data_IF_948450618901
#
_entry.id   IF_948450618901
#
_cell.length_a   1.000
_cell.length_b   1.000
_cell.length_c   1.000
_cell.angle_alpha   90.00
_cell.angle_beta   90.00
_cell.angle_gamma   90.00
#
_symmetry.space_group_name_H-M   'P 1'
#
loop_
_entity.id
_entity.type
_entity.pdbx_description
1 polymer ?
#
# COMPACT_ATOMS: atom_id res chain seq x y z
N UNK A 1 10.84 21.37 0.60
CA UNK A 1 9.61 21.78 -0.16
C UNK A 1 8.81 22.61 -1.57
N UNK A 2 8.50 21.66 -2.25
CA UNK A 2 8.02 22.31 -3.36
C UNK A 2 6.98 22.39 -2.89
N UNK A 3 6.49 23.60 -3.55
CA UNK A 3 4.66 24.02 -3.12
C UNK A 3 3.58 23.65 -4.61
N UNK A 4 2.80 22.68 -4.50
CA UNK A 4 2.72 21.76 -5.98
C UNK A 4 1.22 22.69 -6.08
N UNK A 5 0.69 22.98 -7.27
CA UNK A 5 -0.51 23.92 -7.65
C UNK A 5 -1.27 22.39 -7.44
N UNK A 6 -2.48 23.13 -7.41
CA UNK A 6 -4.05 21.83 -7.64
C UNK A 6 -3.75 21.91 -9.04
N UNK A 7 -4.42 20.24 -8.94
CA UNK A 7 -4.30 19.66 -10.69
C UNK A 7 -2.96 19.08 -10.86
N UNK A 8 -1.64 19.10 -9.79
CA UNK A 8 -0.40 19.08 -10.62
C UNK A 8 -0.15 17.98 -11.42
N UNK A 9 0.41 17.33 -12.22
CA UNK A 9 0.54 16.38 -12.91
C UNK A 9 1.91 15.57 -12.55
N UNK A 10 2.07 14.79 -11.62
CA UNK A 10 3.26 13.90 -11.74
C UNK A 10 4.01 13.65 -12.45
N UNK A 11 3.27 12.66 -13.76
CA UNK A 11 4.33 12.05 -15.08
C UNK A 11 4.96 13.54 -15.66
N UNK A 12 4.27 15.03 -15.55
CA UNK A 12 4.99 15.69 -16.56
C UNK A 12 6.21 16.65 -15.77
N UNK A 13 5.86 16.43 -14.24
CA UNK A 13 7.22 16.75 -13.10
C UNK A 13 7.93 15.99 -13.27
N UNK A 14 7.67 14.41 -13.50
CA UNK A 14 8.65 13.56 -13.39
C UNK A 14 10.02 13.84 -14.42
N UNK A 15 9.54 13.96 -15.74
CA UNK A 15 10.07 14.32 -17.04
C UNK A 15 11.33 14.70 -16.84
N UNK A 16 11.56 16.31 -16.06
CA UNK A 16 12.56 17.06 -15.47
C UNK A 16 13.69 16.05 -14.59
N UNK A 17 13.35 15.15 -14.09
CA UNK A 17 14.12 14.07 -13.38
C UNK A 17 14.72 12.90 -14.13
N UNK A 18 14.19 12.60 -15.02
CA UNK A 18 14.39 11.21 -16.02
C UNK A 18 15.38 11.54 -17.05
N UNK A 19 15.75 12.63 -16.92
CA UNK A 19 16.95 13.00 -18.07
C UNK A 19 17.79 12.49 -17.17
N UNK A 20 17.95 12.75 -15.94
CA UNK A 20 19.22 12.78 -14.98
C UNK A 20 19.69 11.72 -14.88
N UNK A 21 18.51 10.77 -14.56
CA UNK A 21 18.80 9.25 -14.02
C UNK A 21 18.92 8.07 -14.89
N UNK A 22 19.58 7.04 -14.72
CA UNK A 22 20.69 6.05 -15.57
C UNK A 22 19.62 5.08 -15.75
N UNK A 23 19.25 3.82 -16.19
CA UNK A 23 18.31 3.24 -16.51
C UNK A 23 19.05 1.57 -16.13
N UNK A 24 18.02 0.81 -15.21
CA UNK A 24 16.82 0.73 -14.87
C UNK A 24 16.57 2.01 -13.73
N UNK A 25 15.36 2.87 -13.61
CA UNK A 25 15.09 3.23 -12.41
C UNK A 25 13.50 3.50 -12.06
N UNK A 26 12.81 3.31 -10.90
CA UNK A 26 11.57 3.96 -10.26
C UNK A 26 11.98 5.05 -9.51
N UNK A 27 11.59 6.25 -10.36
CA UNK A 27 11.34 7.64 -9.66
C UNK A 27 9.91 7.58 -8.42
N UNK A 28 10.45 6.98 -7.27
CA UNK A 28 9.50 7.80 -6.45
C UNK A 28 9.25 9.33 -5.82
N UNK A 29 7.91 9.80 -6.11
CA UNK A 29 7.67 11.37 -5.78
C UNK A 29 6.28 11.18 -4.61
N UNK A 30 6.72 11.78 -3.81
CA UNK A 30 5.81 11.97 -2.36
C UNK A 30 5.36 13.89 -2.27
N UNK A 31 4.37 14.02 -2.36
CA UNK A 31 3.79 15.57 -2.23
C UNK A 31 2.57 14.86 -1.72
N UNK A 32 3.28 15.11 -0.22
CA UNK A 32 1.82 15.06 0.90
C UNK A 32 0.84 15.83 1.09
N UNK A 33 1.12 17.46 0.52
CA UNK A 33 0.53 18.53 0.25
C UNK A 33 -0.37 19.11 -1.03
N UNK A 34 -0.11 18.40 -2.39
CA UNK A 34 -1.04 17.86 -3.01
C UNK A 34 -2.08 17.85 -3.38
N UNK A 35 -3.06 18.46 -4.43
CA UNK A 35 -4.34 18.18 -3.88
C UNK A 35 -4.87 17.78 -5.76
N UNK A 36 -5.71 16.95 -5.94
CA UNK A 36 -6.10 16.53 -7.51
C UNK A 36 -7.04 17.43 -7.64
N UNK A 37 -8.14 18.45 -7.12
CA UNK A 37 -8.76 19.10 -7.57
C UNK A 37 -9.06 19.95 -6.48
N UNK A 38 -9.42 21.80 -6.42
CA UNK A 38 -9.61 22.15 -5.51
C UNK A 38 -11.10 22.00 -4.66
N UNK A 39 -12.08 20.98 -5.31
CA UNK A 39 -13.31 20.73 -4.51
C UNK A 39 -12.77 19.30 -3.38
N UNK A 40 -12.00 18.40 -3.77
CA UNK A 40 -11.28 17.37 -2.39
C UNK A 40 -10.36 18.08 -1.82
N UNK A 41 -10.84 17.76 -0.24
CA UNK A 41 -10.40 18.37 0.90
C UNK A 41 -8.49 17.55 1.14
N UNK A 42 -8.84 16.30 0.52
CA UNK A 42 -8.10 15.12 0.74
C UNK A 42 -6.87 15.58 -0.18
N UNK A 43 -5.69 15.55 0.70
CA UNK A 43 -4.13 15.69 0.56
C UNK A 43 -3.59 14.90 0.38
N UNK A 44 -2.03 15.15 -0.46
CA UNK A 44 -1.31 13.97 -0.82
C UNK A 44 -1.52 13.46 -1.49
N UNK A 45 -0.48 13.39 -2.54
CA UNK A 45 -0.05 12.13 -3.86
C UNK A 45 1.17 11.69 -3.28
N UNK A 46 0.84 10.39 -4.30
CA UNK A 46 2.23 9.81 -4.61
C UNK A 46 2.32 8.96 -5.90
N UNK A 47 3.41 9.17 -6.34
CA UNK A 47 3.82 8.51 -8.15
C UNK A 47 5.33 7.52 -8.04
N UNK A 48 4.70 6.32 -8.55
CA UNK A 48 6.36 5.55 -8.83
C UNK A 48 5.82 5.85 -10.60
N UNK A 49 6.99 6.21 -10.74
CA UNK A 49 7.23 6.31 -12.16
C UNK A 49 8.64 5.31 -12.70
N UNK A 50 7.87 4.01 -13.66
CA UNK A 50 9.15 3.57 -13.37
C UNK A 50 9.62 3.92 -14.86
N UNK A 51 11.03 3.08 -15.43
CA UNK A 51 11.75 3.83 -16.60
C UNK A 51 11.19 2.97 -18.23
N UNK A 52 10.37 1.44 -17.44
CA UNK A 52 10.12 0.78 -18.33
C UNK A 52 8.57 -0.23 -18.02
N UNK A 53 8.07 -0.72 -18.45
CA UNK A 53 7.06 -2.14 -18.72
C UNK A 53 7.62 -3.10 -17.91
N UNK A 54 8.64 -3.49 -17.95
CA UNK A 54 9.55 -4.21 -17.44
C UNK A 54 9.85 -4.06 -15.93
N UNK A 55 10.16 -3.14 -15.83
CA UNK A 55 10.81 -2.62 -14.16
C UNK A 55 9.29 -2.08 -13.63
N UNK A 56 8.16 -1.61 -14.00
CA UNK A 56 7.13 -1.32 -13.21
C UNK A 56 6.29 -3.12 -13.64
N UNK A 57 6.81 -4.21 -13.83
CA UNK A 57 6.44 -5.56 -13.19
C UNK A 57 7.03 -6.38 -12.01
N UNK A 58 8.23 -5.58 -11.61
CA UNK A 58 8.87 -6.01 -10.29
C UNK A 58 8.60 -5.60 -8.99
N UNK A 59 7.64 -4.45 -9.06
CA UNK A 59 6.46 -3.96 -7.56
C UNK A 59 5.01 -3.73 -7.64
N UNK A 60 4.65 -4.12 -6.46
CA UNK A 60 3.37 -3.85 -6.33
C UNK A 60 2.92 -2.38 -6.54
N UNK A 61 2.51 -1.39 -7.31
CA UNK A 61 2.16 0.04 -6.96
C UNK A 61 1.30 0.06 -5.77
N UNK A 62 0.09 -0.54 -6.00
CA UNK A 62 -0.43 -0.26 -4.80
C UNK A 62 0.22 -0.46 -2.66
N UNK A 63 0.70 -1.30 -3.23
CA UNK A 63 1.71 -2.03 -2.05
C UNK A 63 2.31 -0.82 -2.06
N UNK A 64 3.46 -0.16 -2.14
CA UNK A 64 4.20 0.50 -1.89
C UNK A 64 3.73 2.15 -1.72
N UNK A 65 2.84 2.69 -2.49
CA UNK A 65 2.03 3.55 -1.90
C UNK A 65 1.18 3.38 -0.90
N UNK A 66 0.42 2.45 -0.72
CA UNK A 66 -0.22 2.09 0.76
C UNK A 66 0.53 2.23 2.02
N UNK A 67 1.52 2.21 1.82
CA UNK A 67 2.96 1.60 3.04
C UNK A 67 2.90 3.27 3.27
N UNK A 68 3.38 4.38 1.82
CA UNK A 68 3.51 5.95 2.47
C UNK A 68 2.17 6.67 3.19
N UNK A 69 0.60 6.13 2.87
CA UNK A 69 -0.50 6.89 2.71
C UNK A 69 -1.06 6.16 4.21
N UNK A 70 -0.53 4.96 4.96
CA UNK A 70 -1.17 4.36 6.29
C UNK A 70 -0.28 5.12 7.39
N UNK A 71 1.25 5.51 7.07
CA UNK A 71 1.70 6.30 8.04
C UNK A 71 1.21 7.73 8.25
N UNK A 72 1.12 8.43 6.92
CA UNK A 72 0.59 9.66 6.86
C UNK A 72 -0.91 10.01 7.47
N UNK A 73 -1.90 8.82 7.16
CA UNK A 73 -3.02 8.84 7.41
C UNK A 73 -3.35 8.11 9.29
N UNK A 74 -1.99 7.84 9.51
CA UNK A 74 -2.44 7.60 11.19
C UNK A 74 -2.95 8.43 12.11
N UNK A 75 -3.92 8.21 13.09
CA UNK A 75 -4.43 9.20 14.22
C UNK A 75 -3.31 8.87 15.68
N UNK A 76 -2.07 9.28 15.14
CA UNK A 76 -1.02 8.62 16.61
C UNK A 76 -0.49 10.63 16.37
N UNK A 77 0.42 10.40 17.54
CA UNK A 77 1.18 11.92 18.51
C UNK A 77 2.16 12.16 17.42
N UNK A 78 2.45 11.51 16.73
CA UNK A 78 3.48 11.98 15.98
C UNK A 78 3.36 13.74 15.09
N UNK A 79 4.58 14.25 14.62
CA UNK A 79 4.12 15.33 14.26
C UNK A 79 4.13 15.06 12.56
N UNK A 80 3.42 15.77 12.09
CA UNK A 80 3.15 15.98 10.41
C UNK A 80 4.33 15.31 9.69
N UNK A 81 5.63 16.43 10.05
CA UNK A 81 7.08 15.82 9.11
C UNK A 81 7.61 14.53 9.57
N UNK A 82 7.13 13.76 10.88
CA UNK A 82 7.69 12.95 11.02
C UNK A 82 6.97 11.65 10.11
N UNK A 83 5.84 11.67 10.31
CA UNK A 83 4.44 10.95 9.39
C UNK A 83 5.07 10.82 7.95
N UNK A 84 5.57 11.97 7.22
CA UNK A 84 5.93 12.34 6.26
C UNK A 84 7.42 11.59 6.15
N UNK A 85 8.60 11.83 6.76
CA UNK A 85 9.69 11.25 6.55
C UNK A 85 9.26 9.44 7.00
N UNK A 86 8.72 9.07 7.67
CA UNK A 86 8.42 7.26 7.77
C UNK A 86 7.75 6.97 7.25
N UNK A 87 6.77 8.08 6.13
CA UNK A 87 5.80 7.16 5.07
C UNK A 87 6.77 7.12 4.11
N UNK A 88 7.49 7.94 3.43
CA UNK A 88 8.61 7.80 2.25
C UNK A 88 9.56 6.45 2.85
N UNK A 89 10.14 6.33 4.11
CA UNK A 89 10.60 5.43 4.35
C UNK A 89 10.22 3.99 4.30
N UNK A 90 9.00 3.72 5.02
CA UNK A 90 8.14 2.73 4.51
C UNK A 90 7.88 2.59 2.97
N UNK A 91 7.38 3.51 2.83
CA UNK A 91 7.04 2.97 1.12
C UNK A 91 8.27 2.52 0.37
N UNK A 92 9.45 3.27 0.27
CA UNK A 92 11.35 2.76 0.13
C UNK A 92 11.17 1.42 0.34
N UNK A 93 11.05 1.05 1.78
CA UNK A 93 11.48 -0.28 2.04
C UNK A 93 10.26 -1.11 1.52
N UNK A 94 8.95 -1.18 0.95
CA UNK A 94 8.26 -2.25 0.32
C UNK A 94 9.03 -1.95 -1.20
N UNK A 95 9.05 -1.01 -2.24
CA UNK A 95 9.34 -0.95 -3.32
C UNK A 95 10.59 -2.10 -3.27
N UNK A 96 12.16 -1.70 -2.31
CA UNK A 96 13.08 -2.71 -2.30
C UNK A 96 12.91 -3.70 -2.28
N UNK A 97 12.06 -4.26 -0.95
CA UNK A 97 11.67 -5.37 -1.00
C UNK A 97 10.77 -6.34 -2.61
N UNK A 98 9.97 -5.76 -2.84
CA UNK A 98 9.03 -5.93 -3.71
C UNK A 98 10.25 -6.47 -5.10
N UNK A 99 11.04 -5.49 -5.79
CA UNK A 99 12.23 -5.44 -6.46
C UNK A 99 13.16 -6.60 -6.35
N UNK A 100 13.52 -6.93 -5.01
CA UNK A 100 14.60 -7.89 -4.59
C UNK A 100 13.53 -9.36 -4.68
N UNK A 101 12.59 -9.24 -4.10
CA UNK A 101 11.66 -10.43 -4.27
C UNK A 101 11.54 -11.16 -5.68
N UNK A 102 11.23 -10.01 -6.44
CA UNK A 102 11.19 -10.21 -8.07
C UNK A 102 12.69 -10.67 -8.69
N UNK A 103 13.65 -10.36 -7.91
CA UNK A 103 14.73 -10.40 -8.61
C UNK A 103 15.53 -12.24 -7.91
N UNK A 104 14.87 -12.33 -6.84
CA UNK A 104 15.60 -13.54 -5.79
C UNK A 104 16.26 -13.48 -5.12
N UNK A 105 16.48 -11.67 -4.94
CA UNK A 105 17.54 -11.61 -4.10
C UNK A 105 17.09 -11.45 -2.50
N UNK A 106 17.69 -11.64 -1.29
CA UNK A 106 16.63 -11.38 0.13
C UNK A 106 17.94 -10.41 0.73
N UNK A 107 16.90 -9.54 1.14
CA UNK A 107 17.69 -8.38 1.67
C UNK A 107 17.92 -8.23 3.22
N UNK A 108 18.49 -8.32 3.53
CA UNK A 108 19.77 -8.32 4.87
C UNK A 108 18.97 -7.33 6.22
N UNK A 109 18.12 -6.00 5.46
CA UNK A 109 17.78 -5.02 6.50
C UNK A 109 16.38 -4.81 5.68
N UNK A 110 15.44 -4.73 6.22
CA UNK A 110 13.92 -4.04 5.74
C UNK A 110 13.37 -3.82 7.36
N UNK A 111 12.35 -2.15 6.29
CA UNK A 111 11.83 -1.74 7.97
C UNK A 111 10.66 -2.52 7.50
N UNK A 112 10.15 -3.33 8.80
CA UNK A 112 8.67 -4.01 8.95
C UNK A 112 7.49 -3.45 8.76
N UNK A 113 6.31 -3.37 8.26
CA UNK A 113 5.48 -3.22 7.50
C UNK A 113 4.23 -3.55 8.43
N UNK A 114 4.38 -3.10 9.88
CA UNK A 114 3.20 -3.69 10.93
C UNK A 114 2.06 -3.19 10.60
N UNK A 115 1.72 -2.33 10.08
CA UNK A 115 0.21 -1.82 9.73
C UNK A 115 0.23 -3.07 8.55
N UNK A 116 0.89 -3.90 7.77
CA UNK A 116 0.52 -4.68 6.88
C UNK A 116 0.35 -6.03 7.49
N UNK A 117 1.21 -6.49 8.71
CA UNK A 117 0.98 -8.13 9.75
C UNK A 117 -0.48 -7.53 10.35
N UNK A 118 -1.03 -6.24 10.92
CA UNK A 118 -2.28 -6.25 11.56
C UNK A 118 -3.37 -6.58 10.40
N UNK A 119 -3.29 -5.83 9.69
CA UNK A 119 -4.63 -5.99 8.30
C UNK A 119 -4.09 -7.32 8.12
N UNK A 120 -3.47 -8.10 7.97
CA UNK A 120 -3.55 -10.17 7.43
C UNK A 120 -3.76 -10.37 8.96
N UNK A 121 -3.77 -10.30 10.11
CA UNK A 121 -4.02 -10.64 11.06
C UNK A 121 -5.68 -10.35 11.24
N UNK A 122 -6.00 -9.40 10.99
CA UNK A 122 -7.54 -8.93 10.94
C UNK A 122 -8.38 -9.59 9.93
N UNK A 123 -7.69 -9.92 8.52
CA UNK A 123 -8.18 -10.96 7.82
C UNK A 123 -8.63 -12.40 8.10
N UNK A 124 -7.40 -12.53 8.75
CA UNK A 124 -7.45 -13.81 9.17
C UNK A 124 -8.58 -14.29 10.37
N UNK A 125 -8.95 -13.60 11.17
CA UNK A 125 -9.66 -13.41 11.84
C UNK A 125 -11.21 -13.54 11.22
N UNK A 126 -11.26 -12.29 10.41
CA UNK A 126 -12.52 -11.98 10.09
C UNK A 126 -13.13 -13.69 8.78
N UNK A 127 -11.47 -13.84 8.15
CA UNK A 127 -12.57 -15.80 7.98
C UNK A 127 -12.67 -16.58 8.22
N UNK A 128 -12.10 -16.63 9.57
CA UNK A 128 -12.71 -17.81 10.63
C UNK A 128 -13.65 -17.28 11.16
N UNK A 129 -14.01 -15.95 11.51
CA UNK A 129 -15.61 -15.59 12.36
C UNK A 129 -16.48 -15.74 11.24
N UNK A 130 -16.46 -15.97 9.95
CA UNK A 130 -17.22 -16.12 8.65
C UNK A 130 -17.56 -17.26 8.46
N UNK A 131 -16.85 -18.39 8.98
CA UNK A 131 -16.62 -19.76 8.76
C UNK A 131 -17.45 -20.07 10.17
N UNK A 132 -17.18 -19.85 11.14
CA UNK A 132 -18.49 -19.92 12.24
C UNK A 132 -19.43 -19.68 12.14
N UNK A 133 -19.80 -18.13 11.82
CA UNK A 133 -21.15 -18.19 11.21
C UNK A 133 -21.71 -19.13 10.21
N UNK A 134 -20.98 -19.13 9.27
CA UNK A 134 -21.84 -19.99 8.35
C UNK A 134 -22.27 -21.33 8.33
N UNK A 135 -21.20 -21.84 9.75
CA UNK A 135 -21.33 -23.66 9.95
C UNK A 135 -22.49 -23.27 11.32
N UNK A 136 -22.64 -22.25 11.96
CA UNK A 136 -24.08 -22.05 13.01
C UNK A 136 -25.14 -21.96 11.99
N UNK A 137 -24.93 -21.56 10.98
CA UNK A 137 -26.37 -21.29 11.04
C UNK A 137 -27.15 -21.58 9.21
N UNK A 138 -25.87 -21.60 8.89
CA UNK A 138 -26.47 -23.01 7.37
C UNK A 138 -25.66 -24.42 7.41
N UNK A 139 -24.56 -24.64 7.89
CA UNK A 139 -24.11 -26.19 7.56
C UNK A 139 -25.12 -27.14 8.91
N UNK A 140 -24.66 -26.61 10.10
CA UNK A 140 -25.21 -27.49 11.45
C UNK A 140 -26.71 -27.25 11.60
N UNK A 141 -27.83 -26.77 11.12
CA UNK A 141 -29.24 -26.92 10.63
C UNK A 141 -29.46 -28.01 9.56
N UNK A 142 -28.77 -27.97 8.56
CA UNK A 142 -29.02 -28.54 7.56
C UNK A 142 -28.72 -30.43 7.66
N UNK A 143 -27.23 -30.10 8.51
CA UNK A 143 -26.52 -31.68 9.14
C UNK A 143 -27.69 -32.27 10.04
N UNK A 144 -28.12 -31.05 11.43
CA UNK A 144 -29.32 -31.61 12.02
C UNK A 144 -30.30 -32.19 11.54
N UNK A 145 -31.21 -31.43 10.65
CA UNK A 145 -32.22 -32.07 9.36
C UNK A 145 -31.94 -33.18 8.75
N UNK A 146 -30.98 -33.80 8.26
CA UNK A 146 -30.70 -34.91 8.07
C UNK A 146 -30.81 -35.75 8.70
N UNK A 147 -29.44 -35.60 9.89
CA UNK A 147 -29.66 -36.66 11.08
C UNK A 147 -30.71 -37.17 11.48
N UNK A 148 -31.34 -36.40 11.98
CA UNK A 148 -32.37 -36.24 13.26
C UNK A 148 -33.81 -36.30 12.07
N UNK A 149 -34.47 -35.61 11.17
CA UNK A 149 -35.28 -35.61 10.12
C UNK A 149 -36.06 -36.43 9.52
N UNK A 150 -35.49 -37.98 9.92
CA UNK A 150 -36.35 -39.20 9.40
C UNK A 150 -37.22 -39.72 11.05
N UNK A 151 -38.12 -39.30 10.94
CA UNK A 151 -39.10 -39.74 12.38
C UNK A 151 -40.37 -39.84 11.05
#
# INVERSE_FOLDING_TARGET
NEHFPVGFNLVEYSKKYEAKMSKPYVLFIFAPQARITEEIETKGRVGLIPSSDEVRSFYDYNRVRDAAVDVVSSKDSNSDEDKHNIGVMQAFSELAEDIAESKGIELTKTIPNETRYMVWVLRVIVYIGSLLVLWMFAIRPIYMRIKYGKK
#
